data_IF_765516823628
#
_entry.id   IF_765516823628
#
_cell.length_a   1.000
_cell.length_b   1.000
_cell.length_c   1.000
_cell.angle_alpha   90.00
_cell.angle_beta   90.00
_cell.angle_gamma   90.00
#
_symmetry.space_group_name_H-M   'P 1'
#
loop_
_entity.id
_entity.type
_entity.pdbx_description
1 polymer ?
#
# COMPACT_ATOMS: atom_id res chain seq x y z
N UNK A 1 0.70 14.15 -12.28
CA UNK A 1 0.83 13.14 -11.27
C UNK A 1 1.00 11.51 -10.86
N UNK A 2 0.75 11.22 -12.05
CA UNK A 2 0.39 10.05 -12.66
C UNK A 2 1.04 8.97 -12.19
N UNK A 3 2.87 9.70 -12.49
CA UNK A 3 3.83 8.31 -12.16
C UNK A 3 4.66 8.16 -10.51
N UNK A 4 3.92 9.17 -9.87
CA UNK A 4 4.33 8.92 -8.19
C UNK A 4 3.25 7.47 -7.89
N UNK A 5 2.67 7.76 -8.02
CA UNK A 5 1.74 6.54 -7.00
C UNK A 5 2.13 5.03 -7.84
N UNK A 6 2.45 5.27 -9.38
CA UNK A 6 3.00 3.86 -10.10
C UNK A 6 4.20 3.62 -9.43
N UNK A 7 5.30 4.59 -9.13
CA UNK A 7 6.71 4.72 -8.02
C UNK A 7 6.24 4.27 -7.09
N UNK A 8 5.63 4.74 -6.05
CA UNK A 8 5.01 3.87 -4.79
C UNK A 8 4.68 2.55 -4.68
N UNK A 9 3.51 2.26 -6.03
CA UNK A 9 3.95 0.66 -5.71
C UNK A 9 4.55 -0.13 -6.30
N UNK A 10 5.53 0.44 -7.18
CA UNK A 10 6.61 -0.61 -7.57
C UNK A 10 7.63 -0.39 -6.37
N UNK A 11 7.89 0.23 -5.59
CA UNK A 11 8.91 0.55 -4.33
C UNK A 11 8.42 -0.47 -3.27
N UNK A 12 6.74 -0.73 -2.96
CA UNK A 12 6.31 -1.49 -2.00
C UNK A 12 6.34 -3.12 -2.52
N UNK A 13 6.22 -3.07 -3.61
CA UNK A 13 6.62 -4.65 -4.38
C UNK A 13 8.26 -5.47 -4.51
N UNK A 14 9.21 -4.19 -4.14
CA UNK A 14 9.99 -4.71 -4.58
C UNK A 14 11.06 -4.73 -3.29
N UNK A 15 10.22 -3.89 -2.19
CA UNK A 15 10.18 -4.56 -0.37
C UNK A 15 9.55 -5.82 0.24
N UNK A 16 9.04 -6.44 -0.59
CA UNK A 16 8.52 -7.73 -0.28
C UNK A 16 10.03 -8.78 -0.21
N UNK A 17 10.47 -8.55 0.78
CA UNK A 17 11.92 -9.34 1.19
C UNK A 17 11.12 -10.92 1.51
N UNK A 18 11.80 -11.86 0.68
CA UNK A 18 11.26 -12.86 1.42
C UNK A 18 11.98 -13.30 2.67
N UNK A 19 10.82 -13.77 3.76
CA UNK A 19 11.68 -13.99 5.13
C UNK A 19 11.32 -15.69 4.99
N UNK A 20 12.66 -16.08 4.75
CA UNK A 20 13.41 -17.83 5.18
C UNK A 20 13.02 -17.77 6.38
N UNK A 21 11.87 -18.69 6.95
CA UNK A 21 12.20 -19.40 8.53
C UNK A 21 12.80 -20.07 8.46
N UNK A 22 14.28 -20.38 8.95
CA UNK A 22 15.16 -21.68 8.87
C UNK A 22 13.71 -22.68 9.37
N UNK A 23 14.30 -23.58 8.56
CA UNK A 23 13.09 -24.97 9.36
C UNK A 23 13.17 -25.96 10.50
N UNK A 24 14.71 -25.52 11.15
CA UNK A 24 15.12 -26.26 11.94
C UNK A 24 15.73 -25.69 13.22
N UNK A 25 15.16 -24.72 14.20
CA UNK A 25 15.45 -24.51 15.06
C UNK A 25 14.74 -24.74 16.51
N UNK A 26 15.37 -25.91 16.76
CA UNK A 26 14.99 -26.44 18.49
C UNK A 26 14.56 -28.40 18.20
N UNK A 27 15.03 -28.66 18.48
CA UNK A 27 15.04 -30.31 19.27
C UNK A 27 14.89 -30.05 20.15
N UNK A 28 13.85 -30.14 21.10
CA UNK A 28 13.44 -30.08 22.39
C UNK A 28 12.23 -29.10 22.98
N UNK A 29 11.25 -29.43 22.90
CA UNK A 29 10.13 -28.96 23.84
C UNK A 29 9.20 -28.12 23.61
N UNK A 30 8.11 -28.97 23.08
CA UNK A 30 6.66 -28.54 22.47
C UNK A 30 6.22 -27.24 22.17
N UNK A 31 6.62 -26.68 21.88
CA UNK A 31 6.26 -24.91 21.31
C UNK A 31 7.04 -24.33 20.72
N UNK A 32 6.30 -22.81 20.55
CA UNK A 32 7.01 -22.07 19.73
C UNK A 32 8.11 -21.19 19.96
N UNK A 33 9.48 -22.06 19.56
CA UNK A 33 10.37 -21.42 20.67
C UNK A 33 10.94 -19.94 20.51
N UNK A 34 11.98 -19.35 21.25
CA UNK A 34 12.21 -17.87 21.57
C UNK A 34 12.19 -17.25 19.57
N UNK A 35 12.64 -17.69 19.09
CA UNK A 35 13.15 -16.88 17.76
C UNK A 35 11.53 -17.24 16.98
N UNK A 36 10.98 -18.21 16.63
CA UNK A 36 9.23 -17.99 16.38
C UNK A 36 8.55 -16.64 17.31
N UNK A 37 9.04 -16.70 17.93
CA UNK A 37 7.79 -15.80 19.09
C UNK A 37 8.39 -14.70 18.53
N UNK A 38 9.56 -14.12 18.49
CA UNK A 38 10.56 -12.95 17.63
C UNK A 38 10.03 -12.66 15.94
N UNK A 39 9.68 -13.78 15.32
CA UNK A 39 9.70 -13.73 14.26
C UNK A 39 8.16 -13.48 13.75
N UNK A 40 7.23 -13.94 14.95
CA UNK A 40 5.51 -13.81 14.99
C UNK A 40 5.43 -11.91 15.25
N UNK A 41 6.43 -11.48 16.31
CA UNK A 41 6.73 -10.03 16.56
C UNK A 41 7.18 -9.36 15.42
N UNK A 42 7.82 -9.64 15.08
CA UNK A 42 8.15 -8.60 13.80
C UNK A 42 7.31 -8.54 12.65
N UNK A 43 6.39 -9.55 12.69
CA UNK A 43 5.80 -9.57 11.59
C UNK A 43 4.34 -8.40 12.23
N UNK A 44 3.81 -8.98 13.51
CA UNK A 44 2.96 -8.08 13.73
C UNK A 44 3.24 -6.52 13.71
N UNK A 45 4.63 -6.14 13.92
CA UNK A 45 5.30 -4.41 13.77
C UNK A 45 4.91 -3.94 12.65
N UNK A 46 5.44 -4.86 11.20
CA UNK A 46 5.25 -4.56 10.24
C UNK A 46 4.14 -4.57 9.17
N UNK A 47 3.41 -5.21 9.99
CA UNK A 47 1.99 -5.27 9.47
C UNK A 47 0.98 -3.96 10.43
N UNK A 48 1.10 -3.47 11.03
CA UNK A 48 0.86 -2.31 11.58
C UNK A 48 1.61 -1.01 11.24
N UNK A 49 2.93 -1.04 10.84
CA UNK A 49 3.14 -0.39 10.38
C UNK A 49 2.96 0.25 8.75
N UNK A 50 2.80 -0.62 8.15
CA UNK A 50 1.75 -0.57 6.70
C UNK A 50 0.31 -0.66 6.61
N UNK A 51 -0.24 -0.15 7.70
CA UNK A 51 -1.72 0.05 8.31
C UNK A 51 -1.54 1.61 8.12
N UNK A 52 -1.07 2.69 7.97
CA UNK A 52 -1.16 3.78 7.83
C UNK A 52 -1.18 3.51 6.11
N UNK A 53 -0.62 3.81 5.21
CA UNK A 53 -0.22 3.26 3.75
C UNK A 53 -1.54 2.87 3.26
N UNK A 54 -1.64 1.68 3.71
CA UNK A 54 -3.40 0.90 3.58
C UNK A 54 -4.41 1.92 3.53
N UNK A 55 -4.33 2.45 4.48
CA UNK A 55 -5.85 2.86 5.09
C UNK A 55 -5.88 4.19 4.01
N UNK A 56 -4.47 5.15 4.00
CA UNK A 56 -4.43 5.79 2.72
C UNK A 56 -4.69 5.72 1.02
N UNK A 57 -4.62 4.24 1.17
CA UNK A 57 -5.35 4.03 -0.13
C UNK A 57 -6.78 3.25 -0.34
N UNK A 58 -6.98 2.83 1.20
CA UNK A 58 -8.53 2.49 1.30
C UNK A 58 -9.58 3.28 1.53
N UNK A 59 -9.25 4.13 2.20
CA UNK A 59 -9.57 6.06 1.68
C UNK A 59 -10.02 6.35 0.33
N UNK A 60 -8.81 6.37 0.06
CA UNK A 60 -9.18 7.27 -1.84
C UNK A 60 -9.39 6.29 -2.47
N UNK A 61 -9.76 4.82 -2.40
CA UNK A 61 -11.05 4.08 -3.02
C UNK A 61 -12.64 4.02 -2.29
N UNK A 62 -12.96 4.62 -1.11
CA UNK A 62 -14.11 4.63 -0.46
C UNK A 62 -14.20 6.34 -1.60
N UNK A 63 -13.61 7.09 -1.25
CA UNK A 63 -14.04 8.01 -1.92
C UNK A 63 -13.93 8.16 -3.28
N UNK A 64 -13.48 7.19 -4.30
CA UNK A 64 -13.84 7.15 -5.61
C UNK A 64 -14.83 6.23 -5.79
N UNK A 65 -15.53 5.72 -4.80
CA UNK A 65 -17.22 5.19 -4.97
C UNK A 65 -18.03 5.71 -4.96
N UNK A 66 -17.51 6.15 -3.52
CA UNK A 66 -18.98 6.93 -2.57
C UNK A 66 -18.59 8.89 -3.17
N UNK A 67 -17.74 8.90 -3.66
CA UNK A 67 -17.40 10.20 -4.01
C UNK A 67 -17.99 10.71 -5.28
N UNK A 68 -19.09 12.03 -5.41
CA UNK A 68 -19.94 12.51 -6.52
C UNK A 68 -19.18 12.51 -7.69
N UNK A 69 -19.45 12.00 -8.59
CA UNK A 69 -18.42 12.09 -9.95
C UNK A 69 -18.51 14.19 -10.11
N UNK A 70 -18.14 14.39 -9.42
CA UNK A 70 -18.18 16.40 -9.18
C UNK A 70 -17.15 16.61 -10.27
N UNK A 71 -17.86 16.55 -11.69
CA UNK A 71 -17.14 17.53 -12.64
C UNK A 71 -15.82 17.29 -13.57
N UNK A 72 -16.21 16.53 -14.14
CA UNK A 72 -15.05 16.42 -15.69
C UNK A 72 -15.47 17.65 -16.16
N UNK A 73 -15.00 18.68 -15.48
CA UNK A 73 -15.54 20.01 -15.74
C UNK A 73 -14.51 20.33 -17.05
N UNK A 74 -15.49 20.78 -18.19
CA UNK A 74 -15.45 20.78 -19.62
C UNK A 74 -14.37 21.77 -20.06
N UNK A 75 -12.95 21.49 -20.54
CA UNK A 75 -12.49 21.93 -21.15
C UNK A 75 -13.20 22.48 -22.03
N UNK A 76 -13.78 23.82 -21.81
CA UNK A 76 -14.60 24.21 -22.53
C UNK A 76 -13.10 25.46 -23.43
N UNK A 77 -12.95 25.27 -24.79
CA UNK A 77 -13.45 25.64 -25.63
C UNK A 77 -13.26 27.35 -25.80
N UNK A 78 -11.69 27.70 -25.40
CA UNK A 78 -11.09 28.82 -25.70
C UNK A 78 -10.98 29.29 -26.92
N UNK A 79 -11.46 28.35 -28.04
CA UNK A 79 -11.07 28.21 -29.25
C UNK A 79 -11.67 29.17 -30.41
N UNK A 80 -12.73 29.50 -29.61
CA UNK A 80 -13.87 30.40 -30.74
C UNK A 80 -14.64 31.92 -30.09
N UNK A 81 -13.18 32.63 -30.46
CA UNK A 81 -14.49 34.37 -30.34
C UNK A 81 -13.22 34.97 -30.65
N UNK A 82 -13.61 35.66 -31.40
CA UNK A 82 -12.52 37.23 -31.89
C UNK A 82 -10.84 36.72 -32.89
N UNK A 83 -10.67 37.29 -34.35
CA UNK A 83 -11.08 38.56 -35.07
C UNK A 83 -11.16 38.24 -36.01
N UNK A 84 -12.15 38.62 -37.05
CA UNK A 84 -12.23 39.36 -38.25
C UNK A 84 -10.96 39.42 -38.82
#
# INVERSE_FOLDING_TARGET
MKNALRIAALVTILNANTVFAASNAGLGGGGIGLIGWIFIAFIAVVITFQLIPSLIVFGSMLVSIFGKAGSHEKVTDHGKADNI
#
